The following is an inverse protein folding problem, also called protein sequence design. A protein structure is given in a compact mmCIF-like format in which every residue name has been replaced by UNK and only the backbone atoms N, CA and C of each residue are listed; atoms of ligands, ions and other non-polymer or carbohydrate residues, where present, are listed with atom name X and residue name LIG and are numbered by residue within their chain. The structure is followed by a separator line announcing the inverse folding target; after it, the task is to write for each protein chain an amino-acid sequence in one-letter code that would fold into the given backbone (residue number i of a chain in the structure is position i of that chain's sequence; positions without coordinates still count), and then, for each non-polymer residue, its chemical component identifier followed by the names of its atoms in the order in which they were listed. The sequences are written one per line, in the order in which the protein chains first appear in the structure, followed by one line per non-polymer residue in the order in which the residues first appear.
data_IF_851537525243
#
_entry.id   IF_851537525243
#
_cell.length_a   1.000
_cell.length_b   1.000
_cell.length_c   1.000
_cell.angle_alpha   90.00
_cell.angle_beta   90.00
_cell.angle_gamma   90.00
#
_symmetry.space_group_name_H-M   'P 1'
#
loop_
_entity.id
_entity.type
_entity.pdbx_description
1 polymer ?
#
# COMPACT_ATOMS: atom_id res chain seq x y z
N UNK A 1 -5.71 18.81 -3.57
CA UNK A 1 -5.20 17.71 -4.11
C UNK A 1 -4.09 18.91 -5.08
N UNK A 2 -4.90 20.17 -5.34
CA UNK A 2 -4.09 20.79 -6.51
C UNK A 2 -2.89 21.95 -6.13
N UNK A 3 -2.30 21.62 -4.68
CA UNK A 3 -1.57 22.42 -4.03
C UNK A 3 -1.57 23.45 -3.69
N UNK A 4 -1.19 25.02 -3.50
CA UNK A 4 -0.93 26.17 -3.35
C UNK A 4 -1.61 26.99 -4.87
N UNK A 5 -2.73 27.73 -4.01
CA UNK A 5 -3.73 28.27 -4.72
C UNK A 5 -4.22 29.85 -4.22
N UNK A 6 -4.72 30.51 -5.77
CA UNK A 6 -4.99 31.97 -4.54
C UNK A 6 -6.79 31.99 -3.93
N UNK A 7 -6.83 32.80 -3.26
CA UNK A 7 -8.43 33.08 -3.18
C UNK A 7 -9.46 32.94 -3.97
N UNK A 8 -9.07 33.39 -5.35
CA UNK A 8 -9.98 33.32 -6.06
C UNK A 8 -9.95 32.06 -6.87
N UNK A 9 -9.08 31.59 -6.83
CA UNK A 9 -9.41 29.76 -7.57
C UNK A 9 -10.19 28.92 -6.45
N UNK A 10 -9.49 29.20 -5.36
CA UNK A 10 -10.00 28.15 -4.17
C UNK A 10 -11.62 29.00 -4.32
N UNK A 11 -12.34 29.79 -4.53
CA UNK A 11 -13.32 30.64 -4.26
C UNK A 11 -14.26 29.70 -5.57
N UNK A 12 -13.57 29.68 -6.94
CA UNK A 12 -14.28 28.83 -7.92
C UNK A 12 -14.31 27.43 -7.64
N UNK A 13 -12.98 26.69 -7.53
CA UNK A 13 -13.27 25.40 -6.86
C UNK A 13 -14.04 24.54 -6.05
N UNK A 14 -14.18 25.30 -5.14
CA UNK A 14 -15.36 25.31 -3.62
C UNK A 14 -16.60 25.97 -4.23
N UNK A 15 -17.43 26.41 -5.02
CA UNK A 15 -18.29 27.37 -5.60
C UNK A 15 -18.45 27.95 -4.38
N UNK A 16 -17.77 29.08 -3.73
CA UNK A 16 -17.99 29.95 -2.69
C UNK A 16 -17.39 31.18 -3.00
N UNK A 17 -18.11 32.52 -2.16
CA UNK A 17 -17.72 33.43 -2.64
C UNK A 17 -16.08 34.07 -2.05
N UNK A 18 -15.28 34.83 -2.71
CA UNK A 18 -14.04 35.38 -2.02
C UNK A 18 -14.05 35.77 -0.81
N UNK A 19 -14.66 36.40 -0.50
CA UNK A 19 -15.27 37.29 1.04
C UNK A 19 -15.43 35.94 1.94
N UNK A 20 -16.42 35.22 1.87
CA UNK A 20 -16.41 33.67 2.45
C UNK A 20 -15.35 32.09 2.41
N UNK A 21 -14.62 32.22 1.63
CA UNK A 21 -13.26 31.83 0.87
C UNK A 21 -11.57 32.67 2.32
N UNK A 22 -11.97 33.88 1.75
CA UNK A 22 -11.11 34.65 2.64
C UNK A 22 -11.43 34.40 4.20
N UNK A 23 -12.82 34.46 4.58
CA UNK A 23 -12.70 33.99 6.28
C UNK A 23 -12.25 33.00 6.52
N UNK A 24 -12.51 31.57 5.87
CA UNK A 24 -11.96 30.12 6.06
C UNK A 24 -10.53 30.17 5.81
N UNK A 25 -10.05 30.63 5.25
CA UNK A 25 -8.66 30.40 4.76
C UNK A 25 -8.22 31.28 6.22
N UNK A 26 -8.33 32.73 6.40
CA UNK A 26 -7.75 33.18 7.63
C UNK A 26 -8.55 32.68 8.99
N UNK A 27 -9.39 31.88 9.17
CA UNK A 27 -9.30 30.58 10.29
C UNK A 27 -8.09 29.49 10.22
N UNK A 28 -8.26 29.42 9.17
CA UNK A 28 -6.91 27.67 9.11
C UNK A 28 -5.50 28.67 9.31
N UNK A 29 -5.48 30.07 9.05
CA UNK A 29 -3.60 30.45 8.98
C UNK A 29 -3.59 30.84 10.70
N UNK A 30 -5.00 31.31 11.18
CA UNK A 30 -4.92 31.31 12.56
C UNK A 30 -4.64 30.23 13.52
N UNK A 31 -5.03 29.07 13.14
CA UNK A 31 -4.46 27.64 13.61
C UNK A 31 -3.52 27.18 13.26
N UNK A 32 -2.25 27.44 12.26
CA UNK A 32 -1.73 27.31 11.74
C UNK A 32 -1.30 26.52 10.87
N UNK A 33 -2.47 25.92 10.09
CA UNK A 33 -3.04 24.77 9.30
C UNK A 33 -2.68 25.50 7.64
N UNK A 34 -2.65 26.46 7.48
CA UNK A 34 -2.46 27.43 6.01
C UNK A 34 -1.57 28.37 6.10
N UNK A 35 -0.92 28.49 5.18
CA UNK A 35 0.31 29.40 5.38
C UNK A 35 0.22 30.62 4.53
N UNK A 36 0.28 31.93 4.22
CA UNK A 36 0.41 32.94 3.17
C UNK A 36 1.90 32.63 2.64
N UNK A 37 1.94 32.50 1.29
CA UNK A 37 3.64 32.13 0.28
C UNK A 37 3.74 32.76 -0.37
N UNK A 38 2.56 34.61 0.06
CA UNK A 38 3.12 35.48 -0.87
C UNK A 38 2.89 35.82 -1.88
N UNK A 39 3.09 36.95 -2.49
CA UNK A 39 2.97 37.15 -4.01
C UNK A 39 3.46 36.31 -5.12
N UNK A 40 2.44 35.75 -5.79
CA UNK A 40 2.51 35.14 -7.34
C UNK A 40 3.29 35.72 -8.04
N UNK A 41 4.36 34.94 -8.48
CA UNK A 41 5.04 36.01 -9.89
C UNK A 41 4.53 36.13 -11.23
N UNK A 42 4.03 37.02 -11.92
CA UNK A 42 3.21 37.08 -12.68
C UNK A 42 3.71 38.20 -13.69
N UNK A 43 3.52 37.34 -15.08
CA UNK A 43 4.32 38.65 -16.44
C UNK A 43 3.46 39.81 -16.20
N UNK A 44 2.69 40.23 -15.80
CA UNK A 44 1.53 41.62 -15.60
C UNK A 44 0.29 41.25 -15.09
N UNK A 45 -0.36 42.62 -13.93
CA UNK A 45 -1.29 42.31 -13.99
C UNK A 45 -0.92 42.40 -12.11
N UNK A 46 -2.56 42.66 -11.11
CA UNK A 46 -2.56 42.63 -10.16
C UNK A 46 -1.77 40.97 -9.22
N UNK A 47 -1.18 41.09 -8.63
CA UNK A 47 -0.22 39.58 -8.12
C UNK A 47 -0.95 39.37 -7.09
N UNK A 48 -1.79 38.50 -6.91
CA UNK A 48 -2.57 37.57 -5.67
C UNK A 48 -1.66 36.64 -4.78
N UNK A 49 -1.54 36.93 -3.50
CA UNK A 49 -1.15 36.17 -2.89
C UNK A 49 -1.85 34.13 -2.72
N UNK A 50 -0.82 33.66 -2.55
CA UNK A 50 -0.54 32.45 -2.87
C UNK A 50 -1.08 31.61 -1.36
N UNK A 51 -2.14 30.95 -1.11
CA UNK A 51 -2.20 29.97 0.44
C UNK A 51 -2.13 28.62 0.32
N UNK A 52 -1.27 27.81 1.18
CA UNK A 52 -1.54 26.22 0.90
C UNK A 52 -1.41 25.87 2.70
N UNK A 53 -1.09 24.75 2.45
CA UNK A 53 -1.26 23.73 3.58
C UNK A 53 0.03 24.30 4.08
N UNK A 54 0.07 24.34 5.44
CA UNK A 54 1.74 24.89 6.45
C UNK A 54 2.31 22.99 6.47
N UNK A 55 3.34 22.48 5.64
CA UNK A 55 3.84 21.49 5.97
C UNK A 55 4.61 21.24 7.43
N UNK A 56 4.46 21.89 8.34
CA UNK A 56 5.21 21.92 9.91
C UNK A 56 4.05 21.90 10.35
N UNK A 57 2.73 21.79 10.76
CA UNK A 57 1.45 22.11 10.93
C UNK A 57 1.19 20.71 11.70
N UNK A 58 1.62 19.58 11.74
CA UNK A 58 1.90 18.51 12.14
C UNK A 58 2.48 17.15 11.24
N UNK A 59 2.44 16.03 11.81
CA UNK A 59 3.33 14.90 11.20
C UNK A 59 2.89 13.98 11.30
N UNK A 60 2.56 12.65 10.54
CA UNK A 60 2.03 11.27 10.76
C UNK A 60 3.22 10.27 10.42
N UNK A 61 2.66 8.99 11.12
CA UNK A 61 4.13 8.32 11.12
C UNK A 61 2.95 7.23 10.29
N UNK A 62 3.66 6.13 9.09
CA UNK A 62 2.78 5.19 8.73
C UNK A 62 3.94 3.99 9.19
N UNK A 63 3.51 2.73 9.43
CA UNK A 63 3.68 1.75 9.80
C UNK A 63 3.56 0.63 8.87
N UNK A 64 4.28 -0.29 7.74
CA UNK A 64 3.79 -1.09 7.35
C UNK A 64 4.95 -2.18 7.55
N UNK A 65 4.06 -3.34 8.24
CA UNK A 65 4.25 -4.96 8.65
C UNK A 65 4.13 -5.95 7.45
N UNK A 66 5.31 -6.76 7.48
CA UNK A 66 5.50 -7.44 6.53
C UNK A 66 5.59 -8.80 7.51
N UNK A 67 5.59 -10.14 6.85
CA UNK A 67 5.81 -11.37 7.85
C UNK A 67 7.63 -11.56 8.69
N UNK A 68 8.42 -10.79 8.12
CA UNK A 68 9.69 -10.69 9.13
C UNK A 68 10.14 -8.84 9.23
N UNK A 69 9.41 -8.14 8.67
CA UNK A 69 10.25 -7.08 8.86
C UNK A 69 8.79 -6.11 8.89
N UNK A 70 9.75 -4.55 9.44
CA UNK A 70 8.49 -3.84 9.79
C UNK A 70 9.17 -2.46 8.88
N UNK A 71 8.89 -1.94 8.00
CA UNK A 71 8.99 -0.29 7.37
C UNK A 71 7.92 0.71 7.68
N UNK A 72 8.95 2.01 8.37
CA UNK A 72 8.15 2.80 9.18
C UNK A 72 8.69 3.96 8.68
N UNK A 73 7.81 5.22 8.64
CA UNK A 73 8.29 6.39 7.99
C UNK A 73 7.02 7.57 8.48
N UNK A 74 7.78 9.02 8.20
CA UNK A 74 7.03 10.16 8.87
C UNK A 74 6.68 10.63 7.84
N UNK A 75 5.72 11.35 7.75
CA UNK A 75 5.09 12.67 6.51
C UNK A 75 4.89 13.72 7.17
N UNK A 76 5.21 14.32 6.70
CA UNK A 76 4.82 16.03 7.18
C UNK A 76 3.13 16.47 6.49
N UNK A 77 2.65 17.25 6.87
CA UNK A 77 0.99 17.67 6.81
C UNK A 77 0.78 17.99 5.39
N UNK A 78 1.54 18.13 4.57
CA UNK A 78 1.49 17.89 2.84
C UNK A 78 1.87 16.75 2.12
N UNK A 79 1.85 15.57 3.19
CA UNK A 79 2.19 13.71 2.59
C UNK A 79 3.25 13.93 2.54
N UNK A 80 4.43 14.78 2.25
CA UNK A 80 6.04 14.53 1.71
C UNK A 80 6.48 13.51 2.95
N UNK A 81 7.37 12.34 2.62
CA UNK A 81 7.93 11.91 3.29
C UNK A 81 9.36 12.63 3.86
N UNK A 82 9.29 12.41 5.09
CA UNK A 82 10.69 13.28 6.04
C UNK A 82 11.79 12.53 6.64
N UNK A 83 11.31 10.97 7.10
CA UNK A 83 12.26 10.33 7.34
C UNK A 83 11.87 8.83 7.41
N UNK A 84 12.59 7.53 7.28
CA UNK A 84 11.95 6.44 7.27
C UNK A 84 13.10 5.53 7.52
N UNK A 85 12.75 4.72 8.11
CA UNK A 85 13.75 3.41 8.73
C UNK A 85 12.90 2.03 7.73
N UNK A 86 13.88 1.42 6.83
CA UNK A 86 13.64 0.15 6.03
C UNK A 86 14.13 -1.08 6.89
N UNK A 87 13.47 -2.08 6.36
CA UNK A 87 13.74 -3.73 7.01
C UNK A 87 14.12 -4.16 8.41
N UNK A 88 14.03 -3.31 9.38
CA UNK A 88 13.60 -3.41 10.31
C UNK A 88 13.40 -5.17 11.06
N UNK A 89 14.26 -5.89 11.35
CA UNK A 89 13.49 -7.25 11.47
C UNK A 89 12.73 -7.51 12.47
N UNK A 90 11.70 -8.32 12.31
CA UNK A 90 10.62 -8.58 12.70
C UNK A 90 9.92 -9.70 12.65
N UNK A 91 10.49 -10.89 13.93
CA UNK A 91 10.66 -12.86 13.88
C UNK A 91 9.83 -13.15 14.58
N UNK A 92 9.19 -12.02 15.63
CA UNK A 92 8.88 -12.57 16.72
C UNK A 92 7.56 -13.50 16.39
N UNK A 93 6.87 -14.99 17.25
CA UNK A 93 6.55 -15.50 16.95
C UNK A 93 4.96 -15.49 17.59
N UNK A 94 5.01 -15.05 18.81
CA UNK A 94 3.75 -14.90 19.31
C UNK A 94 3.09 -13.57 18.83
N UNK A 95 1.27 -13.36 18.94
CA UNK A 95 1.11 -12.10 18.93
C UNK A 95 1.09 -10.91 19.75
N UNK A 96 1.09 -11.47 21.02
CA UNK A 96 1.63 -10.30 21.98
C UNK A 96 3.31 -9.47 22.21
N UNK A 97 4.26 -10.73 21.75
CA UNK A 97 5.42 -9.85 21.96
C UNK A 97 5.59 -9.33 20.45
N UNK A 98 5.08 -9.73 19.29
CA UNK A 98 4.73 -9.05 18.19
C UNK A 98 4.36 -7.60 18.13
N UNK A 99 3.37 -7.68 19.17
CA UNK A 99 2.62 -6.46 19.92
C UNK A 99 3.67 -5.36 20.43
N UNK A 100 3.95 -5.71 21.67
CA UNK A 100 5.12 -5.59 22.46
C UNK A 100 6.92 -4.75 21.18
N UNK A 101 7.30 -6.01 20.78
CA UNK A 101 7.85 -5.55 19.81
C UNK A 101 7.69 -4.07 18.84
N UNK A 102 6.44 -4.20 18.18
CA UNK A 102 6.46 -3.23 17.25
C UNK A 102 5.97 -2.41 17.78
N UNK A 103 5.86 -1.86 19.39
CA UNK A 103 5.63 -0.17 20.27
C UNK A 103 7.04 -0.40 20.20
N UNK A 104 7.85 -0.94 20.54
CA UNK A 104 9.65 -0.53 20.95
C UNK A 104 9.92 -0.06 19.43
N UNK A 105 9.41 -0.76 18.36
CA UNK A 105 10.04 -0.02 17.29
C UNK A 105 9.28 1.09 16.73
N UNK A 106 8.23 1.53 17.05
CA UNK A 106 7.43 2.71 16.98
C UNK A 106 8.64 3.81 17.88
N UNK A 107 8.24 3.38 19.05
CA UNK A 107 9.06 4.47 20.63
C UNK A 107 10.22 4.64 19.88
N UNK A 108 11.34 3.87 19.50
CA UNK A 108 12.57 4.14 18.84
C UNK A 108 13.05 4.69 17.58
N UNK A 109 11.93 4.81 16.66
CA UNK A 109 11.86 5.64 15.72
C UNK A 109 11.29 7.18 16.26
N UNK A 110 10.42 6.94 16.91
CA UNK A 110 9.91 8.70 17.73
C UNK A 110 10.86 9.11 18.16
N UNK A 111 12.04 8.49 18.83
CA UNK A 111 12.53 9.21 19.49
C UNK A 111 14.05 9.64 19.17
N UNK A 112 14.08 9.29 17.99
CA UNK A 112 15.57 9.73 16.78
C UNK A 112 15.23 10.72 16.04
N UNK A 113 13.81 10.36 15.31
CA UNK A 113 13.39 11.44 14.23
C UNK A 113 13.25 12.87 14.89
N UNK A 114 13.65 13.92 13.74
CA UNK A 114 13.88 15.21 13.54
C UNK A 114 12.50 15.80 14.30
N UNK A 115 11.84 15.15 14.84
CA UNK A 115 10.42 16.18 14.59
C UNK A 115 10.04 15.60 16.15
N UNK A 116 9.47 16.74 17.15
CA UNK A 116 9.09 16.45 18.29
C UNK A 116 8.18 15.50 18.39
N UNK A 117 7.89 14.96 19.91
CA UNK A 117 6.70 13.64 19.66
C UNK A 117 5.67 14.39 19.99
N UNK A 118 5.28 15.69 20.51
CA UNK A 118 4.14 16.45 20.39
C UNK A 118 3.52 17.15 18.97
N UNK A 119 4.59 16.83 17.96
CA UNK A 119 4.32 17.14 16.44
C UNK A 119 4.00 16.07 15.82
N UNK A 120 3.72 14.82 16.33
CA UNK A 120 3.16 13.71 15.62
C UNK A 120 1.87 13.55 16.17
N UNK A 121 0.82 13.67 15.12
CA UNK A 121 -0.59 13.95 15.42
C UNK A 121 -1.52 12.38 15.23
N UNK A 122 -1.17 11.30 14.67
CA UNK A 122 -1.29 10.54 14.37
C UNK A 122 -0.42 9.13 13.96
N UNK A 123 -0.52 7.52 14.44
CA UNK A 123 0.16 6.74 13.70
C UNK A 123 -1.26 5.97 13.01
N UNK A 124 -0.48 5.67 11.50
CA UNK A 124 -0.84 4.04 10.67
C UNK A 124 -0.58 3.38 10.77
N UNK A 125 -1.10 2.45 10.59
CA UNK A 125 -0.52 0.69 10.92
C UNK A 125 -1.11 0.34 9.85
N UNK A 126 -0.52 -0.90 8.83
CA UNK A 126 -0.65 -1.57 8.01
C UNK A 126 -0.63 -2.92 8.49
N UNK A 127 -1.82 -3.86 8.48
CA UNK A 127 -1.55 -5.06 9.25
C UNK A 127 -2.28 -6.09 7.94
N UNK A 128 -1.15 -7.21 7.60
CA UNK A 128 -1.60 -8.53 6.90
C UNK A 128 -2.48 -9.07 7.20
N UNK A 129 -3.92 -9.48 6.14
CA UNK A 129 -4.60 -10.33 6.48
C UNK A 129 -6.34 -9.52 6.93
N UNK A 130 -7.20 -9.90 8.04
CA UNK A 130 -8.48 -9.49 8.06
C UNK A 130 -8.48 -8.42 9.15
N UNK A 131 -8.59 -7.00 8.27
CA UNK A 131 -8.74 -6.07 9.52
C UNK A 131 -10.30 -4.90 8.89
N UNK A 132 -10.27 -4.58 10.66
CA UNK A 132 -12.10 -3.93 11.03
C UNK A 132 -10.98 -2.24 10.55
N UNK A 133 -11.19 -1.92 10.25
CA UNK A 133 -10.18 -0.06 10.39
C UNK A 133 -11.82 0.73 11.36
N UNK A 134 -12.68 0.79 11.26
CA UNK A 134 -13.68 0.95 11.81
C UNK A 134 -14.03 0.72 13.03
N UNK A 135 -13.61 -0.64 13.74
CA UNK A 135 -13.39 -0.86 15.18
C UNK A 135 -12.03 -1.42 15.52
N UNK A 136 -10.93 -0.79 15.22
CA UNK A 136 -10.04 -1.07 15.63
C UNK A 136 -9.24 -2.43 15.73
N UNK A 137 -9.85 -4.03 15.08
CA UNK A 137 -9.63 -4.67 15.21
C UNK A 137 -8.92 -5.70 14.48
N UNK A 138 -7.85 -5.90 14.92
CA UNK A 138 -7.15 -7.33 13.87
C UNK A 138 -7.73 -8.89 14.01
N UNK A 139 -8.03 -9.81 13.03
CA UNK A 139 -8.71 -10.56 13.37
C UNK A 139 -7.45 -11.98 12.76
N UNK A 140 -6.19 -11.79 12.26
CA UNK A 140 -5.28 -12.48 11.92
C UNK A 140 -3.80 -12.43 12.61
N UNK A 141 -3.09 -11.30 12.49
CA UNK A 141 -1.84 -10.95 12.45
C UNK A 141 -1.51 -10.78 14.20
N UNK A 142 -2.82 -10.46 14.89
CA UNK A 142 -2.23 -9.62 16.33
C UNK A 142 -3.84 -9.44 16.76
N UNK A 143 -4.50 -11.00 16.72
CA UNK A 143 -5.41 -11.43 17.66
C UNK A 143 -5.12 -12.21 18.91
N UNK A 144 -5.60 -11.59 19.95
CA UNK A 144 -4.41 -12.50 21.34
C UNK A 144 -5.23 -11.20 22.37
N UNK A 145 -6.30 -10.48 21.86
CA UNK A 145 -6.73 -9.80 22.93
C UNK A 145 -8.05 -9.39 22.39
N UNK A 146 -9.56 -9.34 22.75
CA UNK A 146 -10.79 -9.01 22.61
C UNK A 146 -11.04 -7.46 22.46
N UNK A 147 -10.18 -6.58 22.99
CA UNK A 147 -9.84 -5.43 22.44
C UNK A 147 -9.67 -4.72 21.25
N UNK A 148 -10.31 -3.55 21.01
CA UNK A 148 -9.49 -3.16 19.77
C UNK A 148 -8.23 -2.50 19.56
N UNK A 149 -7.14 -3.48 18.80
CA UNK A 149 -5.69 -3.21 18.87
C UNK A 149 -5.34 -2.04 18.95
N UNK A 150 -6.12 -0.89 18.15
CA UNK A 150 -5.95 0.87 17.96
C UNK A 150 -5.81 1.55 19.41
N UNK A 151 -6.93 0.81 20.35
CA UNK A 151 -6.80 1.03 22.07
C UNK A 151 -5.80 0.68 22.79
N UNK A 152 -5.16 -0.57 22.54
CA UNK A 152 -4.14 -0.79 22.62
C UNK A 152 -2.94 0.35 22.90
N UNK A 153 -2.91 0.04 21.04
CA UNK A 153 -1.43 1.44 20.66
C UNK A 153 -1.74 2.15 21.34
N UNK A 154 -2.91 2.90 21.17
CA UNK A 154 -2.79 4.49 22.14
C UNK A 154 -2.63 4.10 23.68
N UNK A 155 -2.99 3.31 24.27
CA UNK A 155 -2.58 3.23 25.50
C UNK A 155 -0.98 3.44 26.01
N UNK A 156 -0.79 2.77 25.19
CA UNK A 156 1.04 2.08 25.06
C UNK A 156 1.96 3.52 24.63
N UNK A 157 1.33 4.06 23.09
CA UNK A 157 2.10 4.69 22.52
C UNK A 157 1.79 6.38 23.13
N UNK A 158 0.78 6.82 23.46
CA UNK A 158 0.14 8.23 23.86
C UNK A 158 -0.27 8.79 22.66
N UNK A 159 -0.39 8.12 21.30
CA UNK A 159 -0.94 9.04 20.00
C UNK A 159 -2.16 8.24 19.74
N UNK A 160 -3.12 8.98 18.95
CA UNK A 160 -3.72 8.55 18.27
C UNK A 160 -3.80 7.44 17.06
N UNK A 161 -3.86 6.25 16.99
CA UNK A 161 -3.16 4.99 16.30
C UNK A 161 -4.22 4.38 15.47
N UNK A 162 -4.36 4.45 13.96
CA UNK A 162 -5.52 3.82 13.13
C UNK A 162 -4.55 2.59 12.38
N UNK A 163 -5.59 1.39 11.99
CA UNK A 163 -5.11 0.81 11.74
C UNK A 163 -6.34 0.55 10.47
N UNK A 164 -5.06 -0.23 9.18
CA UNK A 164 -6.05 -1.04 7.79
C UNK A 164 -5.03 -2.16 7.61
N UNK A 165 -5.71 -2.30 6.17
CA UNK A 165 -5.05 -4.27 5.50
C UNK A 165 -4.05 -2.95 4.63
N UNK A 166 -3.02 -4.07 4.59
CA UNK A 166 -1.87 -3.38 3.67
C UNK A 166 -1.66 -3.41 2.02
N UNK A 167 -3.12 -3.68 1.43
CA UNK A 167 -3.28 -4.00 0.41
C UNK A 167 -4.28 -2.80 -0.29
N UNK A 168 -4.51 -2.62 0.60
CA UNK A 168 -5.56 -1.32 0.92
C UNK A 168 -4.67 0.30 1.27
N UNK A 169 -3.95 0.21 1.62
CA UNK A 169 -3.08 1.26 2.20
C UNK A 169 -1.99 1.59 0.88
N UNK A 170 -1.57 0.04 0.46
CA UNK A 170 -0.53 0.36 -0.36
C UNK A 170 -1.47 1.44 -1.74
N UNK A 171 -2.86 0.86 -2.13
CA UNK A 171 -3.78 1.41 -2.72
C UNK A 171 -4.10 2.71 -3.01
N UNK A 172 -4.12 3.02 -1.60
CA UNK A 172 -4.36 4.66 -1.60
C UNK A 172 -2.93 5.36 -1.26
N UNK A 173 -1.75 4.95 -0.90
CA UNK A 173 -0.94 5.60 -1.35
C UNK A 173 0.00 5.83 -2.80
N UNK A 174 -0.76 4.84 -3.51
CA UNK A 174 -0.39 5.27 -4.61
C UNK A 174 -1.41 6.02 -5.76
N UNK A 175 -2.76 6.01 -5.32
CA UNK A 175 -3.96 7.26 -5.64
C UNK A 175 -3.39 8.44 -5.07
N UNK A 176 -2.71 9.08 -3.68
CA UNK A 176 -2.38 10.26 -3.37
C UNK A 176 -1.08 10.67 -4.16
N UNK A 177 -0.24 9.54 -4.33
CA UNK A 177 1.16 10.33 -4.21
C UNK A 177 1.61 9.47 -5.28
N UNK A 178 1.69 8.08 -6.16
CA UNK A 178 1.72 7.15 -6.96
C UNK A 178 1.84 7.19 -8.53
N UNK A 179 0.72 6.40 -8.80
CA UNK A 179 0.63 6.43 -10.16
C UNK A 179 -0.69 6.93 -10.65
N UNK A 180 -1.57 7.48 -10.18
CA UNK A 180 -2.87 7.64 -10.31
C UNK A 180 -2.95 9.36 -10.43
N UNK A 181 -3.42 9.88 -11.59
CA UNK A 181 -3.20 10.98 -12.30
C UNK A 181 -4.75 11.84 -11.85
N UNK A 182 -5.76 11.31 -13.05
CA UNK A 182 -7.17 11.57 -12.84
C UNK A 182 -8.17 10.33 -12.69
N UNK A 183 -7.35 9.16 -12.71
CA UNK A 183 -8.15 7.78 -11.99
C UNK A 183 -8.85 8.11 -11.01
N UNK A 184 -10.43 7.53 -10.81
CA UNK A 184 -11.69 7.40 -10.18
C UNK A 184 -11.49 5.83 -9.70
N UNK A 185 -11.41 5.29 -10.65
CA UNK A 185 -11.77 3.60 -10.57
C UNK A 185 -10.16 3.00 -10.86
N UNK A 186 -10.13 2.49 -9.63
CA UNK A 186 -8.84 1.90 -9.69
C UNK A 186 -8.68 0.33 -8.47
N UNK A 187 -7.81 -0.27 -9.58
CA UNK A 187 -7.22 -1.74 -8.98
C UNK A 187 -6.60 -1.90 -8.41
N UNK A 188 -5.35 -1.98 -7.13
CA UNK A 188 -4.23 -1.95 -6.92
C UNK A 188 -4.48 -3.73 -6.67
N UNK A 189 -3.07 -4.64 -7.27
CA UNK A 189 -3.28 -5.77 -7.33
C UNK A 189 -1.90 -6.06 -6.25
N UNK A 190 -1.46 -6.69 -4.98
CA UNK A 190 -0.72 -6.65 -4.35
C UNK A 190 -0.05 -7.81 -4.50
N UNK A 191 1.11 -8.05 -4.97
CA UNK A 191 1.68 -9.66 -5.32
C UNK A 191 2.92 -9.41 -4.66
N UNK A 192 2.56 -10.06 -3.41
CA UNK A 192 3.78 -10.07 -2.34
C UNK A 192 4.31 -11.55 -2.03
N UNK A 193 4.54 -11.70 -0.98
CA UNK A 193 4.09 -13.44 0.10
C UNK A 193 3.25 -13.71 -0.48
N UNK A 194 1.79 -13.12 0.11
CA UNK A 194 0.36 -13.56 -0.30
C UNK A 194 -0.17 -12.83 -1.62
N UNK A 195 -1.18 -12.38 -1.82
CA UNK A 195 -1.94 -12.00 -2.66
C UNK A 195 -3.07 -10.79 -2.51
N UNK A 196 -2.76 -9.50 -1.95
CA UNK A 196 -3.91 -9.12 -1.94
C UNK A 196 -4.55 -8.12 -2.61
N UNK A 197 -5.49 -7.62 -2.33
CA UNK A 197 -6.47 -6.61 -3.52
C UNK A 197 -6.87 -5.16 -2.79
N UNK A 198 -6.60 -4.17 -3.33
CA UNK A 198 -7.05 -2.47 -2.69
C UNK A 198 -7.91 -2.20 -4.13
N UNK A 199 -9.07 -2.09 -3.77
CA UNK A 199 -10.13 -1.28 -4.56
C UNK A 199 -10.34 -0.08 -4.52
N UNK A 200 -10.68 1.21 -5.46
CA UNK A 200 -10.96 2.47 -4.76
C UNK A 200 -11.96 2.44 -6.35
N UNK A 201 -13.11 2.98 -5.94
CA UNK A 201 -14.67 3.29 -6.58
C UNK A 201 -14.70 4.69 -6.21
N UNK A 202 -14.77 5.50 -7.88
CA UNK A 202 -15.43 7.07 -7.78
C UNK A 202 -14.13 7.81 -6.26
N UNK A 203 -12.81 7.57 -6.94
CA UNK A 203 -12.19 8.06 -5.97
C UNK A 203 -12.11 8.22 -4.13
N UNK A 204 -12.94 6.59 -4.16
CA UNK A 204 -12.91 6.23 -2.35
C UNK A 204 -12.48 5.05 -2.34
N UNK A 205 -11.86 4.64 -1.15
CA UNK A 205 -11.28 3.13 -0.74
C UNK A 205 -12.81 2.65 -0.72
N UNK A 206 -12.93 1.47 -1.21
CA UNK A 206 -13.63 0.00 -0.88
C UNK A 206 -13.44 -0.32 -0.12
N UNK A 207 -14.30 -0.68 1.10
CA UNK A 207 -13.84 -1.58 2.52
C UNK A 207 -14.98 -2.63 2.50
N UNK A 208 -16.45 -2.57 1.86
CA UNK A 208 -17.14 -3.82 1.83
C UNK A 208 -17.73 -3.29 3.63
N UNK A 209 -18.50 -4.23 3.78
CA UNK A 209 -19.49 -4.02 4.74
C UNK A 209 -18.43 -4.19 6.19
N UNK A 210 -17.48 -4.48 6.58
CA UNK A 210 -16.75 -5.24 7.60
C UNK A 210 -15.46 -4.46 7.44
N UNK A 211 -14.88 -3.94 6.30
CA UNK A 211 -13.22 -3.74 5.90
C UNK A 211 -13.19 -5.25 5.29
N UNK A 212 -13.59 -6.18 4.78
CA UNK A 212 -13.01 -7.44 4.44
C UNK A 212 -13.71 -7.44 2.75
N UNK A 213 -13.31 -6.17 2.17
CA UNK A 213 -13.10 -6.12 0.57
C UNK A 213 -11.92 -6.68 0.06
N UNK A 214 -11.41 -6.82 -1.24
CA UNK A 214 -10.29 -7.29 -1.87
C UNK A 214 -9.89 -8.45 -1.28
N UNK A 215 -10.73 -9.86 -0.87
CA UNK A 215 -9.89 -11.10 -0.47
C UNK A 215 -9.63 -11.96 -1.64
N UNK A 216 -8.92 -11.23 -2.48
CA UNK A 216 -9.35 -12.01 -3.79
C UNK A 216 -7.92 -12.82 -4.51
N UNK A 217 -7.15 -12.92 -3.18
CA UNK A 217 -5.93 -14.12 -3.02
C UNK A 217 -6.87 -15.36 -2.72
N UNK A 218 -7.95 -15.43 -2.14
CA UNK A 218 -9.17 -16.69 -1.50
C UNK A 218 -10.19 -16.67 -2.20
N UNK A 219 -9.98 -15.88 -3.25
CA UNK A 219 -11.24 -17.04 -4.36
C UNK A 219 -10.81 -18.45 -5.07
N UNK A 220 -12.10 -19.43 -4.66
CA UNK A 220 -11.51 -20.73 -5.10
C UNK A 220 -11.38 -20.65 -7.04
N UNK A 221 -9.82 -20.71 -7.05
CA UNK A 221 -9.72 -20.31 -8.72
C UNK A 221 -9.03 -21.92 -8.82
N UNK A 222 -8.60 -23.50 -8.66
CA UNK A 222 -8.26 -24.22 -8.70
C UNK A 222 -8.49 -25.44 -7.67
N UNK A 223 -8.78 -26.54 -8.90
CA UNK A 223 -9.15 -27.83 -7.72
C UNK A 223 -7.96 -28.67 -7.47
N UNK A 224 -7.09 -27.88 -6.96
CA UNK A 224 -6.45 -28.89 -6.35
C UNK A 224 -6.52 -28.84 -4.46
N UNK A 225 -5.73 -29.84 -4.09
CA UNK A 225 -5.48 -29.78 -2.68
C UNK A 225 -4.35 -29.17 -1.68
N UNK A 226 -4.14 -28.17 -2.32
CA UNK A 226 -2.92 -27.52 -1.84
C UNK A 226 -3.84 -26.45 -0.56
N UNK A 227 -2.94 -26.83 0.31
CA UNK A 227 -3.84 -26.04 1.75
C UNK A 227 -3.29 -24.56 1.73
N UNK A 228 -4.20 -23.55 1.45
CA UNK A 228 -3.94 -22.26 1.61
C UNK A 228 -4.11 -21.87 3.37
N UNK A 229 -3.02 -20.64 3.86
CA UNK A 229 -2.80 -20.19 5.49
C UNK A 229 -4.14 -19.60 5.93
N UNK A 230 -5.17 -19.57 5.19
CA UNK A 230 -6.46 -19.38 5.15
C UNK A 230 -7.56 -20.39 5.52
N UNK A 231 -7.04 -21.66 5.49
CA UNK A 231 -7.65 -23.49 6.26
C UNK A 231 -8.16 -23.75 4.83
N UNK A 232 -8.38 -23.10 3.43
CA UNK A 232 -9.20 -23.72 2.53
C UNK A 232 -8.31 -24.14 1.45
N UNK A 233 -8.51 -24.84 0.65
CA UNK A 233 -8.18 -25.35 -0.85
C UNK A 233 -8.74 -24.76 -1.80
N UNK A 234 -7.57 -24.72 -2.74
CA UNK A 234 -7.78 -23.92 -4.12
C UNK A 234 -7.48 -22.16 -4.27
N UNK A 235 -7.63 -21.56 -3.18
CA UNK A 235 -7.27 -20.43 -3.17
C UNK A 235 -6.30 -20.10 -4.63
N UNK A 236 -6.38 -19.01 -4.63
CA UNK A 236 -5.35 -18.33 -5.77
C UNK A 236 -4.08 -17.97 -5.73
N UNK A 237 -3.75 -17.66 -4.20
CA UNK A 237 -3.11 -17.15 -4.02
C UNK A 237 -2.18 -18.94 -3.77
N UNK A 238 -2.56 -19.91 -3.76
CA UNK A 238 -1.76 -20.89 -3.85
C UNK A 238 -1.08 -20.86 -4.85
N UNK A 239 -1.20 -20.31 -6.08
CA UNK A 239 -0.78 -20.32 -7.40
C UNK A 239 -0.16 -18.99 -7.81
N UNK A 240 -0.60 -18.57 -7.58
CA UNK A 240 -0.53 -16.90 -8.00
C UNK A 240 0.42 -15.81 -7.04
N UNK A 241 1.47 -16.06 -6.65
CA UNK A 241 1.50 -15.52 -5.37
C UNK A 241 3.42 -15.41 -5.26
N UNK A 242 3.79 -15.21 -4.49
CA UNK A 242 5.10 -15.39 -3.67
C UNK A 242 5.37 -16.21 -3.09
N UNK A 243 4.70 -16.80 -2.18
CA UNK A 243 4.96 -18.30 -1.61
C UNK A 243 4.74 -19.32 -2.73
N UNK A 244 3.51 -19.13 -3.44
CA UNK A 244 3.78 -19.97 -4.44
C UNK A 244 4.85 -20.17 -4.99
N UNK A 245 5.12 -18.81 -5.55
CA UNK A 245 6.51 -18.90 -7.11
C UNK A 245 7.88 -20.09 -5.39
N UNK A 246 7.51 -19.43 -4.25
CA UNK A 246 8.84 -19.93 -3.46
C UNK A 246 8.79 -21.13 -3.44
N UNK A 247 7.53 -21.31 -3.35
CA UNK A 247 7.58 -23.00 -3.11
C UNK A 247 7.42 -24.02 -3.99
N UNK A 248 7.64 -23.76 -5.01
CA UNK A 248 7.33 -24.34 -6.69
C UNK A 248 9.38 -24.30 -6.78
N UNK A 249 9.66 -23.31 -6.73
CA UNK A 249 11.48 -23.26 -6.70
C UNK A 249 12.13 -23.70 -6.29
N UNK A 250 11.31 -24.14 -5.04
CA UNK A 250 12.02 -25.39 -3.60
C UNK A 250 12.10 -26.88 -4.33
N UNK A 251 10.41 -27.09 -4.98
CA UNK A 251 10.02 -28.27 -5.47
C UNK A 251 10.72 -28.68 -6.57
N UNK A 252 10.89 -28.11 -7.69
CA UNK A 252 11.86 -27.73 -9.01
C UNK A 252 13.38 -28.12 -8.30
N UNK A 253 13.81 -27.49 -7.52
CA UNK A 253 15.44 -27.87 -6.91
C UNK A 253 15.35 -29.15 -6.42
N UNK A 254 14.30 -29.66 -5.62
CA UNK A 254 14.62 -30.99 -4.98
C UNK A 254 13.98 -31.57 -6.20
N UNK A 255 13.80 -31.83 -6.92
CA UNK A 255 13.04 -32.48 -8.28
C UNK A 255 14.78 -32.55 -9.21
N UNK A 256 16.09 -31.78 -8.97
CA UNK A 256 17.27 -32.00 -9.46
C UNK A 256 17.63 -30.95 -10.77
N UNK A 257 16.12 -29.61 -10.75
CA UNK A 257 16.57 -28.89 -11.82
C UNK A 257 17.53 -27.76 -11.06
N UNK A 258 18.63 -26.91 -11.90
CA UNK A 258 19.64 -25.97 -11.62
C UNK A 258 18.84 -24.87 -11.67
N UNK A 259 19.87 -23.74 -10.90
CA UNK A 259 19.64 -22.64 -10.72
C UNK A 259 20.62 -22.09 -10.08
N UNK A 260 21.14 -20.79 -10.47
CA UNK A 260 22.01 -20.33 -10.18
C UNK A 260 22.24 -20.08 -8.55
N UNK A 261 21.23 -19.59 -7.69
CA UNK A 261 20.82 -19.89 -6.38
C UNK A 261 21.66 -21.10 -5.95
N UNK A 262 21.97 -22.71 -6.49
CA UNK A 262 22.29 -23.86 -5.94
C UNK A 262 23.60 -23.08 -5.70
N UNK A 263 24.21 -22.37 -6.51
CA UNK A 263 25.80 -22.35 -6.77
C UNK A 263 26.40 -21.32 -5.46
N UNK A 264 25.27 -20.34 -5.23
CA UNK A 264 25.49 -19.00 -4.21
C UNK A 264 25.09 -19.30 -2.77
N UNK A 265 24.14 -20.03 -2.72
CA UNK A 265 23.57 -20.69 -1.24
C UNK A 265 23.58 -22.09 -0.97
N UNK A 266 24.41 -22.50 0.24
CA UNK A 266 24.71 -23.59 0.59
C UNK A 266 23.87 -24.20 1.21
N UNK A 267 22.89 -23.83 1.86
CA UNK A 267 21.51 -23.91 2.70
C UNK A 267 20.32 -23.42 2.01
N UNK A 268 19.46 -24.52 1.49
CA UNK A 268 18.45 -23.79 0.71
C UNK A 268 17.21 -22.85 2.02
N UNK A 269 17.45 -23.47 2.89
CA UNK A 269 17.06 -22.35 3.89
C UNK A 269 17.07 -21.39 4.07
N UNK A 270 18.07 -20.71 3.42
CA UNK A 270 18.24 -19.09 3.60
C UNK A 270 17.75 -18.69 2.04
N UNK A 271 17.00 -19.32 0.86
CA UNK A 271 16.64 -18.25 -0.36
C UNK A 271 15.59 -17.72 0.74
N UNK A 272 15.67 -16.78 -0.07
CA UNK A 272 14.38 -15.52 0.16
C UNK A 272 13.16 -15.84 -1.23
N UNK A 273 12.75 -14.55 -1.19
CA UNK A 273 11.55 -14.33 -2.48
C UNK A 273 12.15 -13.68 -3.02
N UNK A 274 13.31 -12.61 -2.37
CA UNK A 274 14.25 -11.87 -3.07
C UNK A 274 15.16 -12.02 -3.50
N UNK A 275 15.76 -13.23 -3.78
CA UNK A 275 16.82 -14.33 -4.34
C UNK A 275 16.06 -14.89 -5.16
N UNK A 276 15.57 -15.75 -5.36
CA UNK A 276 14.63 -15.62 -6.92
C UNK A 276 13.89 -14.55 -7.69
N UNK A 277 13.84 -13.65 -7.48
CA UNK A 277 13.75 -12.72 -7.95
C UNK A 277 15.02 -11.75 -8.43
N UNK A 278 15.89 -11.65 -7.69
CA UNK A 278 17.21 -11.07 -8.34
C UNK A 278 18.27 -12.36 -9.49
N UNK A 279 18.00 -13.81 -9.03
CA UNK A 279 18.77 -14.44 -10.19
C UNK A 279 17.64 -14.50 -11.39
N UNK A 280 15.93 -14.17 -11.23
CA UNK A 280 15.96 -14.01 -12.82
C UNK A 280 16.33 -12.88 -13.49
N UNK A 281 16.46 -11.64 -12.66
CA UNK A 281 16.95 -10.89 -13.19
C UNK A 281 18.59 -11.02 -13.69
N UNK A 282 18.88 -12.29 -12.77
CA UNK A 282 20.26 -12.69 -13.83
C UNK A 282 20.32 -13.90 -14.81
N UNK A 283 19.14 -13.55 -15.31
CA UNK A 283 19.00 -14.98 -16.51
C UNK A 283 19.21 -16.19 -16.18
N UNK A 284 18.37 -16.35 -14.51
CA UNK A 284 18.43 -17.91 -14.43
C UNK A 284 17.13 -18.44 -15.10
N UNK A 285 17.09 -19.31 -15.56
CA UNK A 285 15.87 -20.28 -16.69
C UNK A 285 14.75 -20.48 -15.52
N UNK A 286 14.94 -21.05 -14.54
CA UNK A 286 14.10 -21.86 -13.45
C UNK A 286 13.19 -20.68 -12.62
N UNK A 287 13.71 -19.65 -12.42
CA UNK A 287 13.03 -18.36 -11.91
C UNK A 287 12.26 -17.71 -12.95
N UNK A 288 12.69 -17.73 -14.15
CA UNK A 288 12.10 -16.63 -15.26
C UNK A 288 11.00 -17.56 -15.89
N UNK A 289 10.80 -18.92 -15.76
CA UNK A 289 9.82 -19.38 -16.06
C UNK A 289 8.70 -19.82 -15.03
N UNK A 290 8.89 -20.08 -13.96
CA UNK A 290 8.31 -20.00 -12.74
C UNK A 290 7.36 -18.32 -12.47
N UNK A 291 8.50 -17.99 -12.47
CA UNK A 291 7.61 -16.09 -12.95
C UNK A 291 6.77 -15.86 -13.54
N UNK A 292 7.13 -16.39 -15.28
CA UNK A 292 6.14 -16.32 -16.27
C UNK A 292 4.80 -17.17 -16.32
N UNK A 293 4.65 -18.34 -15.22
CA UNK A 293 3.86 -18.98 -15.23
C UNK A 293 2.83 -18.12 -13.94
N UNK A 294 3.88 -17.65 -12.76
CA UNK A 294 2.74 -17.18 -12.30
C UNK A 294 2.38 -16.08 -12.73
N UNK A 295 2.86 -14.88 -13.32
CA UNK A 295 2.33 -13.89 -14.64
C UNK A 295 1.21 -13.99 -15.30
N UNK A 296 0.98 -15.40 -15.96
CA UNK A 296 -0.01 -16.00 -16.83
C UNK A 296 -1.15 -16.35 -16.08
N UNK A 297 -0.91 -16.60 -14.67
CA UNK A 297 -2.03 -17.48 -14.13
C UNK A 297 -2.62 -16.22 -13.04
N UNK A 298 -1.75 -15.42 -12.57
CA UNK A 298 -2.14 -14.04 -12.26
C UNK A 298 -3.00 -12.99 -13.49
N UNK A 299 -2.39 -13.07 -14.58
CA UNK A 299 -3.40 -12.24 -15.30
C UNK A 299 -4.75 -12.68 -15.93
N UNK A 300 -4.84 -13.93 -16.06
CA UNK A 300 -6.08 -14.63 -16.30
C UNK A 300 -7.12 -13.93 -15.24
N UNK A 301 -6.81 -14.04 -14.07
CA UNK A 301 -7.45 -13.61 -12.87
C UNK A 301 -8.04 -12.29 -12.86
N UNK A 302 -6.85 -11.30 -12.84
CA UNK A 302 -6.99 -10.24 -13.19
C UNK A 302 -8.22 -9.60 -14.36
N UNK A 303 -7.90 -10.18 -15.56
CA UNK A 303 -9.41 -10.22 -16.51
C UNK A 303 -10.44 -10.29 -15.92
N UNK A 304 -10.50 -11.36 -15.48
CA UNK A 304 -11.78 -11.30 -14.57
C UNK A 304 -12.03 -10.15 -13.59
N UNK A 305 -11.05 -9.44 -13.10
CA UNK A 305 -11.21 -8.03 -11.91
C UNK A 305 -11.65 -7.17 -13.16
N UNK A 306 -10.92 -6.92 -14.14
CA UNK A 306 -11.32 -5.85 -15.41
C UNK A 306 -12.95 -5.97 -15.76
N UNK A 307 -13.31 -7.13 -16.08
CA UNK A 307 -14.44 -7.87 -16.59
C UNK A 307 -15.54 -7.35 -15.42
N UNK A 308 -15.17 -7.42 -14.52
CA UNK A 308 -16.38 -6.87 -13.14
C UNK A 308 -16.54 -5.68 -13.01
N UNK A 309 -15.28 -5.17 -12.23
CA UNK A 309 -15.31 -3.29 -12.21
C UNK A 309 -14.87 -2.58 -13.41
N UNK A 310 -14.33 -2.51 -14.26
CA UNK A 310 -13.89 -2.10 -15.53
C UNK A 310 -13.53 -0.79 -14.72
N UNK A 311 -12.47 -0.94 -14.16
CA UNK A 311 -11.47 0.06 -13.73
C UNK A 311 -10.78 0.90 -14.56
N UNK A 312 -10.23 2.41 -14.59
CA UNK A 312 -9.50 3.23 -15.74
C UNK A 312 -8.18 2.77 -15.74
N UNK A 313 -7.69 2.43 -14.27
CA UNK A 313 -6.10 2.01 -13.90
C UNK A 313 -6.16 0.50 -13.15
N UNK A 314 -5.18 -0.12 -13.47
CA UNK A 314 -4.88 -1.41 -12.57
C UNK A 314 -3.52 -1.25 -12.61
N UNK A 315 -3.35 -1.44 -11.08
CA UNK A 315 -1.72 -1.10 -10.53
C UNK A 315 -1.40 -3.03 -10.16
N UNK A 316 -0.21 -2.87 -10.45
CA UNK A 316 0.88 -4.21 -10.21
C UNK A 316 1.73 -3.80 -9.43
N UNK A 317 1.44 -4.12 -7.85
CA UNK A 317 2.83 -3.56 -6.75
C UNK A 317 2.69 -5.07 -5.77
N UNK A 318 3.70 -4.91 -4.82
CA UNK A 318 4.24 -5.78 -4.08
C UNK A 318 5.29 -6.62 -4.91
N UNK A 319 6.28 -7.41 -3.99
CA UNK A 319 7.49 -7.92 -4.00
C UNK A 319 7.69 -8.58 -5.46
N UNK A 320 6.58 -9.41 -6.02
CA UNK A 320 7.17 -10.15 -7.28
C UNK A 320 7.22 -9.01 -8.72
N UNK A 321 6.56 -8.06 -8.28
CA UNK A 321 6.80 -6.78 -9.14
C UNK A 321 8.11 -5.96 -9.49
N UNK A 322 8.65 -6.30 -8.67
CA UNK A 322 10.23 -6.04 -8.86
C UNK A 322 10.74 -7.22 -10.22
N UNK A 323 10.47 -8.26 -10.13
CA UNK A 323 10.91 -9.03 -11.84
C UNK A 323 10.56 -8.60 -13.07
N UNK A 324 9.97 -7.26 -12.49
CA UNK A 324 9.67 -6.55 -14.14
C UNK A 324 8.81 -7.22 -15.09
N UNK A 325 9.68 -6.81 -16.66
CA UNK A 325 8.87 -7.99 -17.74
C UNK A 325 8.81 -9.33 -17.17
N UNK A 326 9.62 -9.64 -16.65
CA UNK A 326 9.18 -11.52 -16.70
C UNK A 326 7.76 -11.65 -16.28
N UNK A 327 7.25 -10.89 -15.48
CA UNK A 327 5.82 -10.89 -14.63
C UNK A 327 4.94 -10.57 -15.76
N UNK A 328 5.37 -8.88 -15.64
CA UNK A 328 4.37 -7.92 -16.04
C UNK A 328 3.78 -8.58 -18.04
N UNK A 329 4.70 -9.01 -18.76
CA UNK A 329 4.54 -9.20 -20.27
C UNK A 329 3.70 -10.49 -19.65
N UNK A 330 3.77 -11.86 -19.28
CA UNK A 330 3.12 -12.43 -19.45
C UNK A 330 1.48 -12.24 -19.25
N UNK A 331 1.62 -11.39 -18.01
CA UNK A 331 0.33 -10.61 -16.87
C UNK A 331 -0.59 -10.38 -18.25
N UNK A 332 0.08 -9.20 -19.14
CA UNK A 332 -0.47 -8.54 -20.16
C UNK A 332 -0.81 -9.05 -21.25
N UNK A 333 -0.58 -10.52 -21.75
CA UNK A 333 -1.10 -11.37 -22.42
C UNK A 333 -2.11 -12.23 -22.07
N UNK A 334 -1.92 -12.52 -20.93
CA UNK A 334 -2.98 -13.28 -20.15
C UNK A 334 -4.33 -12.14 -20.07
N UNK A 335 -4.19 -11.33 -19.65
CA UNK A 335 -5.22 -10.08 -19.28
C UNK A 335 -5.90 -9.89 -20.95
N UNK A 336 -5.28 -9.50 -21.89
CA UNK A 336 -5.45 -9.59 -23.08
C UNK A 336 -6.43 -10.72 -23.55
N UNK A 337 -5.97 -11.46 -23.02
CA UNK A 337 -6.68 -13.15 -23.72
C UNK A 337 -7.83 -13.21 -23.31
N UNK A 338 -8.29 -12.95 -22.09
CA UNK A 338 -8.96 -13.78 -21.21
C UNK A 338 -10.76 -12.35 -20.77
N UNK A 339 -9.96 -11.08 -20.87
CA UNK A 339 -11.09 -10.14 -20.97
C UNK A 339 -11.71 -9.47 -22.21
N UNK A 340 -12.94 -8.82 -21.94
CA UNK A 340 -13.26 -8.33 -23.06
C UNK A 340 -12.94 -7.21 -23.72
N UNK A 341 -12.90 -6.91 -25.02
CA UNK A 341 -12.05 -5.92 -25.73
C UNK A 341 -12.61 -4.89 -25.92
N UNK A 342 -13.69 -4.15 -25.18
CA UNK A 342 -14.41 -3.35 -25.39
C UNK A 342 -13.76 -2.87 -23.74
N UNK A 343 -13.92 -3.46 -22.60
CA UNK A 343 -13.31 -3.44 -21.24
C UNK A 343 -12.21 -2.93 -21.34
N UNK A 344 -11.39 -3.85 -21.67
CA UNK A 344 -10.14 -3.91 -22.04
C UNK A 344 -9.46 -2.74 -22.00
N UNK A 345 -10.19 -2.11 -23.42
CA UNK A 345 -9.41 -1.04 -23.78
C UNK A 345 -9.98 0.45 -22.83
N UNK A 346 -10.84 0.33 -22.25
CA UNK A 346 -10.78 1.23 -20.75
C UNK A 346 -9.75 1.57 -19.95
N UNK A 347 -9.24 0.40 -19.77
CA UNK A 347 -8.49 -0.41 -18.55
C UNK A 347 -6.98 0.39 -19.01
N UNK A 348 -6.12 0.59 -18.50
CA UNK A 348 -4.85 0.58 -18.21
C UNK A 348 -4.02 0.25 -17.77
N UNK A 349 -2.99 -0.36 -17.90
CA UNK A 349 -2.03 -1.28 -16.53
C UNK A 349 -0.81 -0.93 -16.08
N UNK A 350 -0.95 -0.82 -15.03
CA UNK A 350 0.43 0.38 -14.55
C UNK A 350 1.42 -0.67 -13.53
N UNK A 351 2.79 -0.73 -13.65
CA UNK A 351 3.41 -1.20 -11.91
C UNK A 351 3.55 -0.08 -11.22
N UNK A 352 3.39 -0.32 -10.23
CA UNK A 352 3.21 0.65 -8.44
C UNK A 352 4.78 1.78 -8.49
N UNK A 353 4.29 2.86 -8.67
CA UNK A 353 5.14 3.65 -8.54
C UNK A 353 5.92 4.18 -7.20
N UNK A 354 5.26 3.77 -6.21
CA UNK A 354 5.77 3.74 -5.08
C UNK A 354 6.95 2.75 -4.42
N UNK A 355 6.57 1.40 -5.26
CA UNK A 355 7.61 0.01 -4.74
C UNK A 355 7.57 -0.20 -3.10
N UNK A 356 8.43 -0.58 -2.50
CA UNK A 356 8.63 -1.17 -1.55
C UNK A 356 7.85 0.23 -0.19
N UNK A 357 8.00 1.52 -1.09
CA UNK A 357 7.48 2.56 -0.09
C UNK A 357 5.80 2.59 0.19
N UNK A 358 5.00 1.98 -0.77
CA UNK A 358 3.62 1.85 -0.83
C UNK A 358 3.08 1.52 0.63
N UNK A 359 3.76 0.62 0.96
CA UNK A 359 2.78 0.39 2.01
C UNK A 359 2.92 1.21 3.19
N UNK A 360 4.34 1.91 3.72
CA UNK A 360 4.72 2.87 4.86
C UNK A 360 4.04 4.39 4.40
N UNK A 361 3.96 4.37 2.89
CA UNK A 361 3.36 5.37 2.64
C UNK A 361 1.56 5.68 2.89
N UNK A 362 1.05 4.66 2.38
CA UNK A 362 -0.44 4.09 2.04
C UNK A 362 -0.51 4.36 3.71
N UNK A 363 0.34 3.77 5.11
CA UNK A 363 -0.20 4.26 6.27
C UNK A 363 -0.73 5.62 6.76
N UNK A 364 0.71 6.43 6.76
CA UNK A 364 1.12 7.98 7.48
C UNK A 364 -0.41 8.66 6.18
N UNK A 365 -0.26 8.47 4.66
CA UNK A 365 -1.42 8.78 4.26
C UNK A 365 -2.82 8.73 4.75
N UNK A 366 -3.44 7.20 5.21
CA UNK A 366 -4.58 7.06 5.94
C UNK A 366 -4.75 7.86 7.00
N UNK A 367 -3.57 7.58 7.83
CA UNK A 367 -3.79 8.03 9.02
C UNK A 367 -3.74 9.86 9.08
N UNK A 368 -3.45 10.40 8.23
CA UNK A 368 -3.45 11.75 8.11
C UNK A 368 -4.64 12.10 7.29
N UNK A 369 -5.61 11.43 6.12
CA UNK A 369 -7.18 11.54 5.74
C UNK A 369 -8.24 11.26 6.52
N UNK A 370 -7.67 10.06 7.74
CA UNK A 370 -8.45 9.89 8.78
C UNK A 370 -8.36 11.13 9.94
N UNK A 371 -7.62 12.07 10.07
CA UNK A 371 -7.10 12.79 11.13
C UNK A 371 -7.73 14.22 10.41
N UNK A 372 -7.97 14.31 9.41
CA UNK A 372 -8.39 15.76 9.03
C UNK A 372 -9.49 15.62 8.23
N UNK A 373 -10.55 14.28 8.42
CA UNK A 373 -11.95 13.67 8.52
C UNK A 373 -12.28 13.95 6.65
N UNK A 374 -11.17 13.50 5.71
CA UNK A 374 -11.52 13.00 4.56
C UNK A 374 -12.09 11.44 3.96
N UNK A 375 -11.79 10.76 4.86
CA UNK A 375 -11.77 9.17 4.71
C UNK A 375 -12.62 8.80 6.57
#
# INVERSE_FOLDING_TARGET
NNGDDTLADLGKELNFSVPTVTKMVGELIEDGIVMDFGKMETPGGRRPNIYGLNQSSGYFIGVDISQKRVHIGLINFKGDLIDEQMDISFEEAHPHERFERLCEIIEDFMSHTVVPKDKILSIGINISGRVNPQTGHSYSFFYFDERPLTEMFEEKLGIDVSIDNDSRAMAYGEYIKGRVQAEKNIIYVNVGWGLGLGIIVNGQLYYGKSGFSGEFGHITAFENEILCHCGKKGCLETEASGSALYRKFLEKLHNGQSSLLTQQKENEDEITLNDIIDVALQEDILAIELIEEVGNTLGKHVAGLINLFNPELVIIGGTLANAGDYLILPLRSAIKKYSLNLVNKDSSIKVSKLGDKAGLLGASLLARSKFIGLI
#
